data_IF_456027790473
#
_entry.id   IF_456027790473
#
_cell.length_a   1.000
_cell.length_b   1.000
_cell.length_c   1.000
_cell.angle_alpha   90.00
_cell.angle_beta   90.00
_cell.angle_gamma   90.00
#
_symmetry.space_group_name_H-M   'P 1'
#
loop_
_entity.id
_entity.type
_entity.pdbx_description
1 polymer ?
#
# COMPACT_ATOMS: atom_id res chain seq x y z
N UNK A 1 -22.55 -10.24 10.15
CA UNK A 1 -21.93 -8.83 10.02
C UNK A 1 -21.12 -8.85 10.83
N UNK A 2 -19.84 -8.86 10.32
CA UNK A 2 -18.55 -8.52 10.54
C UNK A 2 -18.59 -7.12 11.50
N UNK A 3 -18.08 -6.96 12.61
CA UNK A 3 -17.70 -6.06 13.11
C UNK A 3 -16.22 -5.51 12.20
N UNK A 4 -16.49 -4.58 10.91
CA UNK A 4 -15.17 -4.03 11.17
C UNK A 4 -14.78 -3.88 11.73
N UNK A 5 -13.34 -3.85 12.34
CA UNK A 5 -12.25 -3.21 13.58
C UNK A 5 -12.15 -1.59 13.12
N UNK A 6 -12.53 -0.82 14.16
CA UNK A 6 -12.57 0.32 13.06
C UNK A 6 -11.33 0.98 13.74
N UNK A 7 -10.19 0.60 14.01
CA UNK A 7 -8.79 0.77 14.98
C UNK A 7 -7.94 0.12 13.93
N UNK A 8 -7.03 1.00 13.38
CA UNK A 8 -5.88 0.30 12.69
C UNK A 8 -4.18 1.26 13.25
N UNK A 9 -3.86 -0.36 13.41
CA UNK A 9 -2.38 0.10 14.18
C UNK A 9 -1.14 0.12 12.95
N UNK A 10 -0.73 1.56 12.85
CA UNK A 10 -0.03 1.65 12.09
C UNK A 10 2.10 1.78 12.70
N UNK A 11 3.00 1.42 11.67
CA UNK A 11 4.41 1.33 12.48
C UNK A 11 4.82 2.20 11.47
N UNK A 12 5.63 3.64 11.69
CA UNK A 12 5.94 4.47 10.93
C UNK A 12 8.07 4.09 10.84
N UNK A 13 8.59 4.13 10.15
CA UNK A 13 9.79 3.36 10.02
C UNK A 13 10.85 4.65 8.94
N UNK A 14 11.56 5.13 9.37
CA UNK A 14 12.73 6.01 8.87
C UNK A 14 14.07 5.73 9.37
N UNK A 15 15.05 6.22 8.62
CA UNK A 15 16.45 6.31 9.17
C UNK A 15 16.89 7.37 10.68
N UNK A 16 15.97 7.94 11.15
CA UNK A 16 16.25 8.81 11.82
C UNK A 16 14.71 9.04 12.77
N UNK A 17 13.54 8.49 12.75
CA UNK A 17 12.80 8.36 13.29
C UNK A 17 11.68 7.32 13.19
N UNK A 18 11.23 6.46 14.42
CA UNK A 18 9.94 5.55 14.64
C UNK A 18 8.96 6.21 15.21
N UNK A 19 7.60 5.71 14.64
CA UNK A 19 6.64 6.54 15.15
C UNK A 19 5.48 5.04 15.20
N UNK A 20 4.74 5.04 16.25
CA UNK A 20 3.70 3.81 16.49
C UNK A 20 1.94 4.64 16.62
N UNK A 21 1.08 4.15 15.69
CA UNK A 21 -0.13 4.91 15.89
C UNK A 21 -1.16 3.91 15.78
N UNK A 22 -2.35 4.30 16.80
CA UNK A 22 -3.78 3.37 16.86
C UNK A 22 -4.87 4.77 16.48
N UNK A 23 -5.03 4.40 15.48
CA UNK A 23 -5.61 5.47 14.55
C UNK A 23 -6.98 4.66 14.94
N UNK A 24 -7.93 5.85 14.68
CA UNK A 24 -9.89 5.26 15.11
C UNK A 24 -10.09 5.87 13.84
N UNK A 25 -10.67 4.59 12.73
CA UNK A 25 -10.79 4.62 11.66
C UNK A 25 -12.08 5.96 11.25
N UNK A 26 -13.16 5.96 12.30
CA UNK A 26 -14.60 6.62 12.31
C UNK A 26 -14.21 8.21 12.81
N UNK A 27 -13.31 8.25 13.64
CA UNK A 27 -12.96 10.05 14.07
C UNK A 27 -11.52 10.23 12.99
N UNK A 28 -11.17 9.58 12.61
CA UNK A 28 -9.41 9.77 12.26
C UNK A 28 -8.52 10.50 13.47
N UNK A 29 -9.11 10.45 14.55
CA UNK A 29 -8.18 10.58 15.70
C UNK A 29 -7.14 9.40 16.26
N UNK A 30 -6.20 9.83 16.36
CA UNK A 30 -4.97 8.58 17.03
C UNK A 30 -5.41 8.37 18.30
N UNK A 31 -5.80 7.72 18.82
CA UNK A 31 -6.08 7.08 20.66
C UNK A 31 -4.66 6.91 20.57
N UNK A 32 -3.63 6.35 19.98
CA UNK A 32 -2.32 6.38 20.94
C UNK A 32 -1.41 6.75 20.03
N UNK A 33 -0.17 7.66 19.76
CA UNK A 33 0.67 8.06 19.36
C UNK A 33 2.15 8.26 20.10
N UNK A 34 2.79 7.45 19.47
CA UNK A 34 4.09 7.34 20.14
C UNK A 34 5.02 7.89 18.93
N UNK A 35 6.37 9.17 18.77
CA UNK A 35 7.22 8.49 18.03
C UNK A 35 8.74 9.21 18.67
N UNK A 36 9.60 8.40 18.47
CA UNK A 36 10.74 8.59 18.82
C UNK A 36 11.84 9.31 17.58
N UNK A 37 12.43 10.57 17.79
CA UNK A 37 13.03 11.32 17.04
C UNK A 37 15.35 10.58 17.37
N UNK A 38 15.89 10.52 16.56
CA UNK A 38 17.47 9.88 16.79
C UNK A 38 17.91 10.91 16.25
N UNK A 39 19.45 11.42 16.53
CA UNK A 39 20.02 12.37 15.73
C UNK A 39 21.50 11.30 15.33
N UNK A 40 20.97 10.75 14.42
CA UNK A 40 22.34 9.41 13.61
C UNK A 40 21.52 10.10 12.18
N UNK A 41 22.91 10.44 11.31
CA UNK A 41 23.29 10.68 9.83
C UNK A 41 23.71 9.13 9.53
N UNK A 42 22.39 8.25 9.65
CA UNK A 42 22.82 6.76 8.83
C UNK A 42 21.88 6.64 7.93
N UNK A 43 22.45 5.86 7.02
CA UNK A 43 21.00 5.72 6.02
C UNK A 43 20.88 4.33 6.40
N UNK A 44 21.12 3.43 7.33
CA UNK A 44 20.69 2.05 7.81
C UNK A 44 19.90 2.27 9.15
N UNK A 45 19.07 1.41 8.76
CA UNK A 45 18.02 1.48 10.14
C UNK A 45 18.60 0.50 11.50
N UNK A 46 18.23 0.97 12.50
CA UNK A 46 18.41 0.55 13.63
C UNK A 46 17.83 -0.38 14.19
N UNK A 47 17.54 -1.51 13.90
CA UNK A 47 16.78 -2.65 14.68
C UNK A 47 16.81 -2.97 16.10
N UNK A 48 17.97 -3.10 16.63
CA UNK A 48 17.75 -3.22 17.78
C UNK A 48 17.11 -1.88 18.45
N UNK A 49 17.24 -0.66 18.28
CA UNK A 49 16.12 0.39 18.60
C UNK A 49 14.98 0.04 18.05
N UNK A 50 14.59 -0.17 17.39
CA UNK A 50 13.24 -0.74 16.56
C UNK A 50 12.68 -1.27 17.73
N UNK A 51 13.50 -2.44 17.99
CA UNK A 51 13.20 -3.79 19.32
C UNK A 51 12.69 -3.01 20.41
N UNK A 52 13.47 -2.52 20.83
CA UNK A 52 13.05 -1.35 22.22
C UNK A 52 12.36 -0.66 22.06
N UNK A 53 11.87 0.18 20.84
CA UNK A 53 10.70 1.00 20.78
C UNK A 53 9.61 0.20 20.90
N UNK A 54 9.11 -0.92 20.07
CA UNK A 54 8.33 -1.82 20.26
C UNK A 54 8.14 -2.39 21.32
N UNK A 55 9.21 -2.88 22.11
CA UNK A 55 9.08 -3.34 23.63
C UNK A 55 8.03 -2.01 24.75
N UNK A 56 8.47 -0.96 24.19
CA UNK A 56 8.02 0.17 25.33
C UNK A 56 6.87 0.45 24.62
N UNK A 57 5.92 0.26 23.80
CA UNK A 57 4.83 1.05 23.40
C UNK A 57 4.05 -0.67 22.66
N UNK A 58 4.23 -1.40 22.09
CA UNK A 58 3.13 -2.66 22.02
C UNK A 58 2.50 -2.92 22.92
N UNK A 59 2.52 -3.10 24.18
CA UNK A 59 1.77 -3.45 25.46
C UNK A 59 1.07 -2.48 25.73
N UNK A 60 1.41 -0.90 25.69
CA UNK A 60 0.94 0.25 25.92
C UNK A 60 -0.30 0.00 24.80
N UNK A 61 -0.46 -0.28 23.61
CA UNK A 61 -1.71 0.03 22.52
C UNK A 61 -2.45 -0.94 23.03
N UNK A 62 -1.94 -2.64 23.26
CA UNK A 62 -2.91 -3.37 23.61
C UNK A 62 -3.69 -3.33 24.91
N UNK A 63 -3.03 -2.48 25.90
CA UNK A 63 -3.80 -2.23 27.30
C UNK A 63 -4.77 -1.33 26.75
N UNK A 64 -4.47 -0.06 25.55
CA UNK A 64 -5.49 0.63 25.49
C UNK A 64 -6.53 0.26 25.04
N UNK A 65 -6.40 -0.64 23.75
CA UNK A 65 -7.53 -0.89 23.14
C UNK A 65 -8.19 -2.43 23.49
N UNK A 66 -7.58 -2.79 24.74
CA UNK A 66 -8.04 -4.43 25.24
C UNK A 66 -8.07 -5.33 24.40
N UNK A 67 -7.03 -5.31 22.85
CA UNK A 67 -7.01 -5.97 22.20
C UNK A 67 -5.45 -6.73 21.85
N UNK A 68 -4.98 -7.78 21.38
CA UNK A 68 -3.82 -7.70 20.77
C UNK A 68 -3.36 -7.05 19.53
N UNK A 69 -2.33 -6.40 19.11
CA UNK A 69 -1.87 -6.30 17.84
C UNK A 69 -1.68 -7.26 16.97
N UNK A 70 -2.77 -7.70 16.11
CA UNK A 70 -2.22 -8.92 14.97
C UNK A 70 -1.72 -8.15 13.99
N UNK A 71 -2.26 -7.14 13.58
CA UNK A 71 -1.86 -6.19 12.13
C UNK A 71 -1.54 -5.18 12.24
N UNK A 72 -0.61 -4.60 11.98
CA UNK A 72 0.18 -3.18 11.29
C UNK A 72 0.06 -3.27 10.09
N UNK A 73 -0.48 -1.89 9.53
CA UNK A 73 0.78 -0.88 8.40
C UNK A 73 1.67 -0.73 8.67
N UNK A 74 2.71 -0.65 8.07
CA UNK A 74 3.98 -0.07 7.54
C UNK A 74 4.40 0.99 6.69
N UNK A 75 4.60 2.05 7.33
CA UNK A 75 4.66 3.37 6.65
C UNK A 75 6.42 3.44 6.22
N UNK A 76 6.70 3.16 5.03
CA UNK A 76 8.28 3.02 5.34
C UNK A 76 8.69 4.47 4.53
N UNK A 77 9.74 4.90 5.33
CA UNK A 77 10.62 6.36 4.44
C UNK A 77 11.86 6.40 4.85
N UNK A 78 12.65 5.96 3.62
CA UNK A 78 14.18 5.70 3.00
C UNK A 78 14.31 5.54 2.10
N UNK A 79 14.98 6.21 1.88
CA UNK A 79 16.33 6.43 0.27
C UNK A 79 16.00 5.12 -0.36
N UNK A 80 15.63 4.13 0.12
CA UNK A 80 16.51 2.75 -0.40
C UNK A 80 14.95 1.94 -1.06
N UNK A 81 13.83 3.10 -1.17
CA UNK A 81 12.56 2.94 -2.06
C UNK A 81 13.33 2.95 -3.43
N UNK A 82 12.68 1.98 -4.04
CA UNK A 82 13.24 1.82 -5.97
C UNK A 82 12.09 2.52 -6.47
N UNK A 83 12.62 3.55 -7.34
CA UNK A 83 11.41 4.34 -8.36
C UNK A 83 11.94 4.07 -9.48
N UNK A 84 10.55 3.35 -10.06
CA UNK A 84 10.47 2.73 -11.50
C UNK A 84 9.41 3.35 -12.56
N UNK A 85 9.38 4.47 -13.41
CA UNK A 85 8.71 5.04 -14.63
C UNK A 85 8.87 3.94 -15.76
N UNK A 86 7.78 3.21 -16.29
CA UNK A 86 7.35 2.21 -17.27
C UNK A 86 6.19 2.64 -18.27
N UNK A 87 6.72 3.09 -19.39
CA UNK A 87 5.59 3.51 -20.79
C UNK A 87 4.98 2.10 -20.98
N UNK A 88 3.80 2.02 -21.30
CA UNK A 88 2.92 0.91 -22.18
C UNK A 88 2.24 1.82 -22.94
N UNK A 89 2.41 1.31 -24.41
CA UNK A 89 1.54 1.73 -25.83
C UNK A 89 0.88 0.67 -26.38
N UNK A 90 -0.10 0.35 -26.50
CA UNK A 90 -0.96 -0.61 -27.21
C UNK A 90 -1.76 -0.21 -28.34
N UNK A 91 -2.05 -0.78 -29.59
CA UNK A 91 -3.12 -1.22 -30.22
C UNK A 91 -4.64 -1.38 -29.55
N UNK A 92 -5.74 -0.38 -29.30
CA UNK A 92 -7.03 -0.89 -29.50
C UNK A 92 -7.62 -1.28 -30.32
N UNK A 93 -8.28 -2.66 -30.25
CA UNK A 93 -9.12 -3.12 -31.58
C UNK A 93 -10.27 -2.84 -30.98
N UNK A 94 -11.01 -2.07 -29.95
CA UNK A 94 -12.31 -1.71 -29.93
C UNK A 94 -11.97 -0.25 -29.99
N UNK A 95 -13.43 0.06 -30.42
CA UNK A 95 -13.67 1.49 -30.86
C UNK A 95 -13.76 2.39 -29.70
N UNK A 96 -14.11 1.91 -28.94
CA UNK A 96 -14.08 2.80 -27.55
C UNK A 96 -12.93 2.04 -26.54
N UNK A 97 -12.29 2.96 -25.91
CA UNK A 97 -11.34 2.44 -24.72
C UNK A 97 -12.65 2.32 -23.71
N UNK A 98 -12.34 1.53 -22.56
CA UNK A 98 -12.89 0.55 -21.55
C UNK A 98 -12.25 0.36 -20.52
N UNK A 99 -12.84 0.32 -19.23
CA UNK A 99 -11.67 0.22 -17.59
C UNK A 99 -11.31 -1.28 -18.15
N UNK A 100 -11.63 -2.00 -18.64
CA UNK A 100 -11.09 -3.36 -18.86
C UNK A 100 -9.64 -3.27 -19.77
N UNK A 101 -9.57 -2.36 -21.04
CA UNK A 101 -8.52 -2.40 -21.79
C UNK A 101 -7.60 -2.09 -20.34
N UNK A 102 -8.08 -1.07 -19.97
CA UNK A 102 -6.93 -0.23 -18.87
C UNK A 102 -6.63 -1.52 -17.86
N UNK A 103 -7.46 -2.14 -17.10
CA UNK A 103 -7.21 -3.33 -16.61
C UNK A 103 -5.69 -4.07 -17.23
N UNK A 104 -6.36 -4.80 -18.21
CA UNK A 104 -5.42 -5.54 -19.01
C UNK A 104 -4.06 -4.98 -18.85
N UNK A 105 -3.87 -3.59 -19.32
CA UNK A 105 -2.39 -3.16 -19.50
C UNK A 105 -2.16 -3.00 -18.11
N UNK A 106 -2.69 -2.92 -17.04
CA UNK A 106 -2.26 -2.22 -15.54
C UNK A 106 -1.98 -3.89 -15.02
N UNK A 107 -2.11 -5.07 -15.30
CA UNK A 107 -1.71 -6.39 -14.83
C UNK A 107 -0.57 -6.68 -15.71
N UNK A 108 -0.60 -6.40 -17.03
CA UNK A 108 0.86 -6.78 -18.22
C UNK A 108 1.93 -6.10 -17.16
N UNK A 109 1.56 -4.68 -16.43
CA UNK A 109 2.97 -3.73 -16.43
C UNK A 109 3.31 -4.25 -14.89
N UNK A 110 2.24 -4.86 -14.10
CA UNK A 110 2.67 -5.53 -12.70
C UNK A 110 3.66 -6.76 -13.48
N UNK A 111 3.34 -7.49 -14.35
CA UNK A 111 4.06 -9.04 -14.34
C UNK A 111 5.12 -8.31 -15.16
N UNK A 112 5.18 -7.48 -15.90
CA UNK A 112 6.26 -6.78 -16.23
C UNK A 112 7.50 -6.64 -15.56
N UNK A 113 7.37 -5.70 -14.49
CA UNK A 113 7.56 -5.26 -13.11
C UNK A 113 8.06 -6.55 -12.57
N UNK A 114 7.31 -7.56 -11.81
CA UNK A 114 7.67 -9.04 -11.09
C UNK A 114 8.97 -9.73 -12.15
N UNK A 115 9.05 -9.62 -13.10
CA UNK A 115 9.58 -10.54 -14.13
C UNK A 115 11.29 -9.93 -13.89
N UNK A 116 11.16 -9.00 -14.15
CA UNK A 116 12.62 -7.89 -13.62
C UNK A 116 13.00 -7.69 -12.70
N UNK A 117 12.20 -7.27 -11.71
CA UNK A 117 12.82 -7.25 -10.29
C UNK A 117 12.03 -7.91 -9.84
N UNK A 118 12.61 -9.77 -8.99
CA UNK A 118 12.04 -10.24 -8.82
C UNK A 118 12.47 -10.03 -6.72
N UNK A 119 13.59 -9.74 -6.50
CA UNK A 119 13.29 -8.95 -5.18
C UNK A 119 12.82 -7.99 -4.37
N UNK A 120 11.97 -7.41 -5.59
CA UNK A 120 10.93 -6.38 -4.78
C UNK A 120 9.93 -6.22 -4.91
N UNK A 121 9.31 -5.79 -4.16
CA UNK A 121 7.40 -6.09 -3.75
C UNK A 121 7.10 -4.45 -3.73
N UNK A 122 6.38 -4.73 -4.52
CA UNK A 122 5.37 -3.38 -5.15
C UNK A 122 4.65 -2.49 -4.13
N UNK A 123 4.65 -1.70 -3.40
CA UNK A 123 4.19 -1.07 -2.69
C UNK A 123 3.31 0.02 -2.99
N UNK A 124 3.50 0.51 -4.09
CA UNK A 124 2.38 1.68 -5.05
C UNK A 124 2.81 1.57 -6.52
N UNK A 125 1.84 1.53 -7.36
CA UNK A 125 1.24 1.34 -8.92
C UNK A 125 0.81 2.73 -9.34
N UNK A 126 1.31 3.70 -9.47
CA UNK A 126 0.87 5.45 -9.92
C UNK A 126 0.70 5.11 -11.10
N UNK A 127 -0.87 5.45 -11.77
CA UNK A 127 -0.66 6.11 -12.95
C UNK A 127 -0.44 7.45 -13.45
N UNK A 128 0.90 8.34 -13.75
CA UNK A 128 1.18 9.03 -14.11
C UNK A 128 0.37 10.39 -15.35
N UNK A 129 -0.13 9.50 -16.25
CA UNK A 129 -0.41 9.82 -17.50
C UNK A 129 -1.14 9.00 -18.26
N UNK A 130 -2.21 8.90 -18.76
CA UNK A 130 -2.65 8.04 -20.04
C UNK A 130 -2.99 8.99 -20.93
N UNK A 131 -2.68 8.04 -22.15
CA UNK A 131 -2.29 8.77 -24.08
C UNK A 131 -3.51 8.20 -24.31
N UNK A 132 -3.97 9.15 -25.50
CA UNK A 132 -5.23 8.44 -26.25
C UNK A 132 -5.29 9.08 -27.56
N UNK A 133 -4.47 8.48 -28.64
CA UNK A 133 -4.65 8.80 -29.59
C UNK A 133 -3.75 10.08 -29.81
N UNK A 134 -2.42 9.70 -28.94
CA UNK A 134 -0.91 10.78 -28.66
C UNK A 134 -1.27 12.03 -27.79
N UNK A 135 -3.12 12.53 -27.59
CA UNK A 135 -2.61 13.01 -25.81
C UNK A 135 -2.93 12.75 -24.91
N UNK A 136 -2.50 13.78 -24.06
CA UNK A 136 -2.11 13.18 -22.82
C UNK A 136 -3.16 13.53 -21.86
N UNK A 137 -3.84 12.65 -20.88
CA UNK A 137 -4.95 13.14 -19.93
C UNK A 137 -4.18 12.93 -18.24
N UNK A 138 -4.20 13.17 -17.16
CA UNK A 138 -4.11 13.04 -15.64
C UNK A 138 -5.01 12.23 -15.80
N UNK A 139 -6.39 11.84 -15.78
CA UNK A 139 -7.59 11.52 -14.98
C UNK A 139 -8.15 10.71 -16.61
N UNK A 140 -8.31 9.28 -15.91
CA UNK A 140 -8.78 8.17 -17.32
C UNK A 140 -10.56 8.60 -17.54
N UNK A 141 -10.61 8.94 -18.95
CA UNK A 141 -11.57 8.94 -19.64
C UNK A 141 -12.27 8.10 -20.56
N UNK A 142 -13.50 7.06 -19.94
CA UNK A 142 -14.19 6.33 -20.90
C UNK A 142 -14.56 6.58 -22.00
N UNK A 143 -14.81 5.72 -22.91
CA UNK A 143 -15.81 5.84 -23.79
C UNK A 143 -15.25 6.92 -25.51
N UNK A 144 -14.03 7.13 -24.78
CA UNK A 144 -13.48 7.90 -26.28
C UNK A 144 -12.98 7.00 -27.25
N UNK A 145 -13.15 7.30 -28.40
CA UNK A 145 -12.89 6.80 -29.85
C UNK A 145 -10.90 6.26 -29.23
N UNK A 146 -10.96 5.49 -29.23
CA UNK A 146 -9.37 5.27 -29.08
C UNK A 146 -9.05 4.24 -29.54
N UNK A 147 -8.00 4.40 -30.48
CA UNK A 147 -6.72 3.44 -31.58
C UNK A 147 -5.65 3.02 -30.93
N UNK A 148 -4.89 4.19 -30.58
CA UNK A 148 -3.93 3.50 -29.31
C UNK A 148 -4.08 4.34 -27.94
N UNK A 149 -4.03 3.34 -27.09
CA UNK A 149 -3.88 3.41 -25.40
C UNK A 149 -2.48 3.35 -25.30
N UNK A 150 -1.87 4.19 -24.41
CA UNK A 150 -0.38 4.05 -23.85
C UNK A 150 -1.07 4.40 -22.00
N UNK A 151 0.01 4.71 -21.42
CA UNK A 151 -0.14 4.54 -19.93
C UNK A 151 1.74 5.07 -19.61
N UNK A 152 1.76 6.06 -18.44
CA UNK A 152 2.97 6.18 -17.75
C UNK A 152 2.53 6.07 -16.54
N UNK A 153 3.33 4.58 -15.97
CA UNK A 153 3.13 4.17 -14.44
C UNK A 153 4.33 4.25 -14.01
N UNK A 154 4.15 4.54 -12.77
CA UNK A 154 5.58 4.96 -11.41
C UNK A 154 5.01 4.10 -10.30
N UNK A 155 6.02 2.90 -10.45
CA UNK A 155 6.02 1.83 -9.47
C UNK A 155 7.13 2.67 -8.52
N UNK A 156 6.57 2.00 -7.52
CA UNK A 156 7.40 2.44 -5.81
C UNK A 156 7.03 1.09 -5.30
N UNK A 157 8.35 0.65 -5.04
CA UNK A 157 9.09 -0.80 -4.26
C UNK A 157 9.91 -0.44 -2.86
N UNK A 158 9.98 -1.89 -2.24
CA UNK A 158 10.80 -2.53 -1.43
C UNK A 158 11.26 -3.43 -1.56
N UNK A 159 12.49 -3.64 -0.82
CA UNK A 159 13.69 -4.42 -1.19
C UNK A 159 12.50 -5.65 -0.45
N UNK A 160 12.47 -6.97 -0.90
CA UNK A 160 12.39 -7.89 0.09
C UNK A 160 13.11 -8.41 1.26
N UNK A 161 14.70 -8.10 1.32
CA UNK A 161 15.75 -8.26 2.27
C UNK A 161 14.84 -7.76 3.22
N UNK A 162 14.93 -6.39 3.22
CA UNK A 162 14.27 -5.06 4.03
C UNK A 162 12.90 -5.56 4.85
N UNK A 163 11.60 -6.12 3.82
CA UNK A 163 10.34 -6.79 4.41
C UNK A 163 10.73 -7.95 5.52
N UNK A 164 11.67 -9.25 4.96
CA UNK A 164 11.88 -10.37 5.55
C UNK A 164 12.71 -10.13 7.13
N UNK A 165 14.00 -8.78 7.13
CA UNK A 165 14.30 -8.43 8.65
C UNK A 165 13.07 -8.02 9.16
N UNK A 166 12.25 -7.18 8.65
CA UNK A 166 11.46 -6.43 9.42
C UNK A 166 10.13 -7.26 10.21
N UNK A 167 9.98 -8.25 8.59
CA UNK A 167 8.93 -9.38 9.40
C UNK A 167 9.31 -10.05 10.76
N UNK A 168 10.48 -10.71 10.66
CA UNK A 168 11.49 -11.52 11.42
C UNK A 168 11.36 -10.43 13.08
N UNK A 169 11.38 -9.06 12.99
CA UNK A 169 11.32 -8.49 14.23
C UNK A 169 9.73 -8.75 14.68
N UNK A 170 8.66 -8.40 13.56
CA UNK A 170 7.68 -8.24 14.08
C UNK A 170 6.75 -9.42 14.83
N UNK A 171 7.28 -10.79 14.32
CA UNK A 171 6.78 -11.87 14.78
C UNK A 171 7.24 -11.98 16.20
N UNK A 172 8.03 -11.22 16.69
CA UNK A 172 8.72 -11.53 18.30
C UNK A 172 7.38 -10.87 18.81
N UNK A 173 6.57 -9.94 19.01
CA UNK A 173 5.50 -9.76 19.40
C UNK A 173 4.14 -10.05 18.57
N UNK A 174 4.24 -10.82 17.62
CA UNK A 174 3.10 -12.17 16.57
C UNK A 174 2.61 -11.24 16.47
N UNK A 175 2.95 -10.02 15.52
CA UNK A 175 2.39 -8.98 14.71
C UNK A 175 2.68 -9.36 13.41
N UNK A 176 1.85 -9.55 12.27
CA UNK A 176 2.13 -9.37 10.61
C UNK A 176 1.73 -8.00 10.32
N UNK A 177 2.74 -7.68 9.34
CA UNK A 177 2.50 -6.17 8.16
C UNK A 177 1.83 -6.70 7.36
N UNK A 178 0.24 -6.18 7.08
CA UNK A 178 -0.27 -6.57 6.15
C UNK A 178 -0.58 -5.70 5.15
N UNK A 179 -0.12 -4.31 4.95
CA UNK A 179 0.30 -3.17 4.05
C UNK A 179 1.61 -2.55 4.12
N UNK A 180 2.14 -2.44 3.14
CA UNK A 180 3.04 -1.07 3.26
C UNK A 180 3.03 -0.36 2.21
N UNK A 181 3.74 1.11 2.68
CA UNK A 181 3.34 2.37 2.39
C UNK A 181 4.59 2.94 2.29
N UNK A 182 4.97 3.65 1.25
CA UNK A 182 5.85 4.89 1.05
C UNK A 182 5.76 5.73 2.00
N UNK A 183 6.31 6.65 3.34
CA UNK A 183 5.95 7.69 3.74
C UNK A 183 5.93 8.58 3.33
N UNK A 184 7.14 8.78 2.39
CA UNK A 184 7.32 9.91 1.55
C UNK A 184 6.49 10.17 0.39
N UNK A 185 5.66 9.30 -0.49
CA UNK A 185 4.31 9.59 -1.10
C UNK A 185 3.49 9.95 -0.78
N UNK A 186 2.98 9.28 0.35
CA UNK A 186 1.60 9.57 1.40
C UNK A 186 2.00 10.90 1.83
N UNK A 187 3.05 11.54 2.35
CA UNK A 187 3.02 12.65 2.45
C UNK A 187 2.77 14.19 1.15
N UNK A 188 3.27 13.15 -0.04
CA UNK A 188 3.46 14.47 -0.92
C UNK A 188 1.85 14.87 -1.63
N UNK A 189 0.82 13.05 -1.38
CA UNK A 189 -0.46 13.31 -1.33
C UNK A 189 -1.38 14.58 -0.20
N UNK A 190 -0.52 15.35 0.41
CA UNK A 190 -1.66 15.99 1.58
C UNK A 190 -1.17 16.89 2.02
N UNK A 191 -1.91 18.07 2.20
CA UNK A 191 -0.81 19.19 3.17
C UNK A 191 -0.51 19.08 4.33
N UNK A 192 0.21 19.82 5.14
CA UNK A 192 1.66 19.78 6.08
C UNK A 192 0.15 19.53 7.09
N UNK A 193 -0.98 19.88 7.63
CA UNK A 193 -1.56 19.44 8.63
C UNK A 193 -2.23 18.35 9.37
N UNK A 194 -2.06 17.21 8.14
CA UNK A 194 -2.43 15.74 8.80
C UNK A 194 -1.48 15.31 9.50
N UNK A 195 -2.31 14.22 10.07
CA UNK A 195 -1.39 13.51 11.17
C UNK A 195 -1.05 12.03 10.27
N UNK A 196 -0.03 11.30 10.18
CA UNK A 196 0.74 10.28 9.44
C UNK A 196 -0.40 9.31 9.02
N UNK A 197 -0.62 8.97 10.42
CA UNK A 197 -1.85 7.41 10.40
C UNK A 197 -3.05 7.86 9.74
N UNK A 198 -3.45 9.15 9.62
CA UNK A 198 -4.80 9.91 8.97
C UNK A 198 -4.58 9.62 7.16
N UNK A 199 -3.41 10.29 6.83
CA UNK A 199 -3.46 10.38 5.65
C UNK A 199 -2.73 9.13 5.33
N UNK A 200 -2.20 8.49 5.38
CA UNK A 200 -1.65 6.52 5.49
C UNK A 200 -3.76 5.99 5.40
N UNK A 201 -4.27 5.97 6.09
CA UNK A 201 -5.64 5.79 5.76
C UNK A 201 -6.26 6.09 4.90
N UNK A 202 -6.36 7.36 4.47
CA UNK A 202 -6.78 8.09 3.32
C UNK A 202 -6.07 7.61 2.23
N UNK A 203 -4.86 7.07 1.92
CA UNK A 203 -4.48 6.48 1.01
C UNK A 203 -4.77 5.12 0.24
N UNK A 204 -5.20 4.25 1.65
CA UNK A 204 -5.43 3.09 1.79
C UNK A 204 -7.03 3.19 1.35
N UNK A 205 -7.81 4.04 1.51
CA UNK A 205 -9.24 4.42 1.14
C UNK A 205 -9.39 5.22 -0.56
N UNK A 206 -8.01 5.19 -1.29
CA UNK A 206 -8.38 5.63 -2.70
C UNK A 206 -8.14 7.10 -3.46
N UNK A 207 -7.79 7.50 -1.87
CA UNK A 207 -7.20 8.81 -2.33
C UNK A 207 -6.99 9.79 -3.46
N UNK A 208 -6.00 8.78 -3.50
CA UNK A 208 -5.42 9.26 -4.99
C UNK A 208 -6.36 8.03 -5.95
N UNK A 209 -7.33 8.93 -7.05
CA UNK A 209 -7.50 8.22 -7.92
C UNK A 209 -6.67 7.21 -9.32
N UNK A 210 -5.44 8.19 -9.34
CA UNK A 210 -4.58 7.53 -10.06
C UNK A 210 -4.04 6.34 -9.35
N UNK A 211 -3.90 6.10 -8.00
CA UNK A 211 -3.11 4.87 -7.37
C UNK A 211 -4.12 3.51 -7.92
N UNK A 212 -3.85 2.49 -8.34
CA UNK A 212 -3.80 1.46 -8.62
C UNK A 212 -4.04 0.40 -7.60
N UNK A 213 -4.97 0.20 -6.96
CA UNK A 213 -5.18 -0.74 -5.66
C UNK A 213 -5.99 -1.81 -6.16
N UNK A 214 -4.61 -3.37 -5.96
CA UNK A 214 -5.17 -4.56 -5.98
C UNK A 214 -5.91 -4.77 -4.73
N UNK A 215 -6.72 -5.41 -5.03
CA UNK A 215 -8.00 -6.04 -4.11
C UNK A 215 -7.82 -7.50 -4.58
N UNK A 216 -7.56 -8.44 -3.51
CA UNK A 216 -7.03 -9.83 -3.63
C UNK A 216 -8.96 -10.31 -4.70
N UNK A 217 -9.22 -11.43 -5.51
CA UNK A 217 -10.36 -11.98 -5.53
C UNK A 217 -10.81 -12.70 -4.39
N UNK A 218 -12.00 -12.18 -3.49
CA UNK A 218 -12.00 -12.77 -2.89
C UNK A 218 -12.69 -14.11 -3.75
N UNK A 219 -11.77 -15.46 -2.73
CA UNK A 219 -12.20 -16.81 -3.12
C UNK A 219 -13.26 -16.75 -1.79
N UNK A 220 -14.66 -16.59 -2.71
CA UNK A 220 -15.43 -17.08 -1.51
C UNK A 220 -15.37 -18.11 -1.65
N UNK A 221 -14.48 -19.29 -0.60
CA UNK A 221 -14.98 -20.34 -0.29
C UNK A 221 -16.10 -20.86 -0.39
N UNK A 222 -16.88 -21.41 -1.39
CA UNK A 222 -18.08 -21.96 -1.68
C UNK A 222 -18.00 -22.99 -1.00
N UNK A 223 -18.93 -23.46 0.16
CA UNK A 223 -18.81 -24.63 1.05
C UNK A 223 -18.74 -26.25 0.15
N UNK A 224 -18.35 -26.79 0.71
CA UNK A 224 -18.92 -28.14 -0.48
C UNK A 224 -20.22 -28.34 -0.73
N UNK A 225 -21.25 -27.87 -0.20
CA UNK A 225 -22.37 -27.79 -0.45
C UNK A 225 -23.18 -26.98 -1.15
N UNK A 226 -22.44 -25.70 -1.04
CA UNK A 226 -22.84 -24.68 -2.47
C UNK A 226 -22.43 -24.97 -3.78
N UNK A 227 -21.08 -25.91 -3.68
CA UNK A 227 -20.73 -26.30 -4.83
C UNK A 227 -21.38 -27.53 -5.27
N UNK A 228 -22.09 -28.53 -4.45
CA UNK A 228 -23.03 -29.65 -5.30
C UNK A 228 -23.99 -29.10 -5.59
N UNK A 229 -25.00 -28.00 -4.98
CA UNK A 229 -25.92 -27.19 -5.85
C UNK A 229 -25.88 -26.34 -6.67
N UNK A 230 -24.71 -26.10 -7.01
CA UNK A 230 -24.21 -25.42 -8.73
C UNK A 230 -24.17 -26.36 -9.57
N UNK A 231 -24.01 -27.66 -9.46
CA UNK A 231 -24.11 -28.78 -10.54
C UNK A 231 -25.27 -28.92 -10.78
N UNK A 232 -26.22 -29.10 -10.36
CA UNK A 232 -27.75 -29.06 -10.51
C UNK A 232 -28.67 -28.10 -10.89
N UNK A 233 -27.99 -26.91 -11.38
CA UNK A 233 -28.90 -25.53 -11.37
C UNK A 233 -28.93 -25.66 -13.30
#
# INVERSE_FOLDING_TARGET
MNKENDLQHYLSISPNKFGIYLLDTKSLENLYKEEITFNRDRDFLNYDLLKKFLDDNVFNIEKLSGKFVENIILIFENKTIFNLELGIKKKNYNPLITKENLKNSLIEAKDLFRENYQDQEIIHMIINKYFINGKSYLLFKENLKCDDIGLEIRFKSISNNIIYDLNKILENYQIKITKYLDGSYVKTCFNNHMELAEMSYRILCGHNQNEVIFVPKSTKKYSFFEKFFQLFS
#
